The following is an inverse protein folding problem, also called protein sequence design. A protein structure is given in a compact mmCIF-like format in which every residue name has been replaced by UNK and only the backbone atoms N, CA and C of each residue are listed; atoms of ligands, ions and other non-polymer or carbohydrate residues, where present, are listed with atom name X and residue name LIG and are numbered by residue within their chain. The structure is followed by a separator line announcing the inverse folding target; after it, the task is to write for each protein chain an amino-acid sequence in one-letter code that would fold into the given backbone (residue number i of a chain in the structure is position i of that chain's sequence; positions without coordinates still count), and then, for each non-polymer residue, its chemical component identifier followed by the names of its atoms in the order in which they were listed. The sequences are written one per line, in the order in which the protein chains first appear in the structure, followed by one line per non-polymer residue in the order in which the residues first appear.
data_IF_774100999630
#
_entry.id   IF_774100999630
#
_cell.length_a   1.000
_cell.length_b   1.000
_cell.length_c   1.000
_cell.angle_alpha   90.00
_cell.angle_beta   90.00
_cell.angle_gamma   90.00
#
_symmetry.space_group_name_H-M   'P 1'
#
loop_
_entity.id
_entity.type
_entity.pdbx_description
1 polymer ?
#
# COMPACT_ATOMS: atom_id res chain seq x y z
N UNK A 1 -14.92 -15.89 29.98
CA UNK A 1 -13.88 -14.46 29.35
C UNK A 1 -14.15 -12.95 29.32
N UNK A 2 -13.08 -12.60 30.29
CA UNK A 2 -13.90 -10.96 30.32
C UNK A 2 -13.42 -10.21 28.73
N UNK A 3 -14.30 -9.23 28.28
CA UNK A 3 -14.29 -8.74 26.93
C UNK A 3 -12.97 -7.81 27.11
N UNK A 4 -12.22 -7.90 25.92
CA UNK A 4 -11.19 -6.82 25.92
C UNK A 4 -11.50 -5.86 25.61
N UNK A 5 -11.57 -4.66 26.36
CA UNK A 5 -11.81 -3.66 26.31
C UNK A 5 -11.15 -2.75 24.86
N UNK A 6 -11.66 -2.42 23.96
CA UNK A 6 -11.68 -1.68 22.95
C UNK A 6 -11.81 -0.26 23.26
N UNK A 7 -10.96 0.65 23.40
CA UNK A 7 -10.74 2.08 23.70
C UNK A 7 -10.39 2.60 22.04
N UNK A 8 -11.82 2.91 21.57
CA UNK A 8 -12.25 3.83 20.40
C UNK A 8 -11.34 5.06 20.68
N UNK A 9 -10.39 6.11 20.09
CA UNK A 9 -9.34 7.06 20.14
C UNK A 9 -9.98 7.93 18.82
N UNK A 10 -11.02 8.55 19.12
CA UNK A 10 -11.37 9.80 17.84
C UNK A 10 -13.24 9.60 17.89
N UNK A 11 -13.74 11.11 18.18
CA UNK A 11 -14.97 10.58 17.34
C UNK A 11 -15.15 10.31 16.02
N UNK A 12 -16.22 9.97 16.20
CA UNK A 12 -16.95 9.77 14.90
C UNK A 12 -16.86 11.23 14.22
N UNK A 13 -16.33 11.70 13.44
CA UNK A 13 -16.98 13.08 12.54
C UNK A 13 -17.94 12.00 11.50
N UNK A 14 -19.53 12.06 11.95
CA UNK A 14 -20.70 11.71 11.70
C UNK A 14 -20.68 12.84 10.40
N UNK A 15 -20.38 12.71 9.24
CA UNK A 15 -20.43 13.54 7.70
C UNK A 15 -22.21 14.01 8.09
N UNK A 16 -22.39 14.72 8.61
CA UNK A 16 -24.02 15.14 8.76
C UNK A 16 -24.38 15.77 6.96
N UNK A 17 -24.85 14.61 5.94
CA UNK A 17 -25.21 15.09 4.86
C UNK A 17 -25.88 16.31 4.82
N UNK A 18 -25.42 17.41 4.46
CA UNK A 18 -25.96 18.56 3.92
C UNK A 18 -26.82 18.57 3.28
N UNK A 19 -28.28 19.02 2.98
CA UNK A 19 -28.74 19.53 2.01
C UNK A 19 -28.41 20.11 0.78
N UNK A 20 -28.79 19.77 -0.47
CA UNK A 20 -28.21 20.17 -1.68
C UNK A 20 -28.62 21.68 -1.47
N UNK A 21 -27.63 22.50 -1.73
CA UNK A 21 -27.35 24.00 -2.64
C UNK A 21 -28.09 24.26 -3.64
N UNK A 22 -28.90 25.06 -3.74
CA UNK A 22 -29.31 24.96 -5.03
C UNK A 22 -27.96 25.84 -6.06
N UNK A 23 -27.89 25.41 -7.43
CA UNK A 23 -27.29 26.24 -7.86
C UNK A 23 -26.50 27.50 -8.11
N UNK A 24 -25.51 28.05 -7.81
CA UNK A 24 -25.21 29.94 -8.06
C UNK A 24 -25.93 30.22 -9.96
N UNK A 25 -26.08 31.40 -9.70
CA UNK A 25 -26.51 32.54 -10.97
C UNK A 25 -25.30 32.55 -11.48
N UNK A 26 -25.61 32.55 -12.63
CA UNK A 26 -24.34 33.04 -13.83
C UNK A 26 -23.62 34.09 -13.32
N UNK A 27 -22.14 34.17 -13.35
CA UNK A 27 -21.34 35.32 -13.05
C UNK A 27 -21.67 36.16 -14.43
N UNK A 28 -21.39 37.72 -13.74
CA UNK A 28 -21.61 38.43 -14.98
C UNK A 28 -20.56 38.60 -15.72
N UNK A 29 -20.13 39.38 -17.09
CA UNK A 29 -19.07 39.82 -18.24
C UNK A 29 -17.86 40.36 -17.49
N UNK A 30 -16.68 40.54 -17.15
CA UNK A 30 -15.60 40.91 -17.03
C UNK A 30 -15.24 42.59 -17.36
N UNK A 31 -15.24 43.09 -16.53
CA UNK A 31 -14.66 44.35 -17.14
C UNK A 31 -13.22 44.71 -18.10
N UNK A 32 -12.86 45.38 -18.29
CA UNK A 32 -11.39 45.50 -18.90
C UNK A 32 -10.85 45.82 -18.39
N UNK A 33 -9.03 45.19 -19.03
CA UNK A 33 -8.26 45.25 -17.89
C UNK A 33 -7.49 46.72 -17.97
N UNK A 34 -7.04 47.39 -16.74
CA UNK A 34 -6.26 48.39 -16.46
C UNK A 34 -4.72 48.73 -16.85
N UNK A 35 -4.29 49.54 -17.59
CA UNK A 35 -2.51 50.29 -17.77
C UNK A 35 -1.52 49.80 -17.24
N UNK A 36 -0.69 49.31 -17.58
CA UNK A 36 0.43 48.33 -16.53
C UNK A 36 1.24 49.88 -16.22
N UNK A 37 1.69 49.57 -14.81
CA UNK A 37 2.67 50.32 -13.96
C UNK A 37 4.11 49.32 -14.21
N UNK A 38 4.99 50.08 -13.98
CA UNK A 38 6.66 49.47 -14.17
C UNK A 38 7.42 48.96 -13.32
N UNK A 39 8.21 48.26 -13.26
CA UNK A 39 8.84 47.36 -12.04
C UNK A 39 8.95 47.54 -10.77
N UNK A 40 9.43 47.80 -9.81
CA UNK A 40 9.96 47.41 -8.67
C UNK A 40 10.70 46.44 -8.43
N UNK A 41 11.99 46.77 -7.42
CA UNK A 41 13.09 45.68 -7.40
C UNK A 41 13.00 44.93 -6.27
N UNK A 42 13.03 43.84 -6.58
CA UNK A 42 13.83 42.35 -5.95
C UNK A 42 13.83 42.31 -4.48
N UNK A 43 12.75 41.05 -4.11
CA UNK A 43 12.62 40.71 -2.50
C UNK A 43 13.17 39.03 -2.84
N UNK A 44 14.20 39.21 -1.49
CA UNK A 44 15.01 38.00 -1.80
C UNK A 44 14.38 36.49 -1.10
N UNK A 45 14.67 35.56 -1.87
CA UNK A 45 14.41 34.51 -1.80
C UNK A 45 14.14 33.56 -0.80
N UNK A 46 13.09 33.96 -0.02
CA UNK A 46 12.82 33.08 0.96
C UNK A 46 12.84 31.21 0.70
N UNK A 47 13.58 30.53 0.60
CA UNK A 47 13.96 29.23 0.48
C UNK A 47 12.99 28.15 1.41
N UNK A 48 11.46 28.06 0.68
CA UNK A 48 10.77 27.04 1.07
C UNK A 48 11.19 25.78 0.80
N UNK A 49 11.35 25.10 1.89
CA UNK A 49 11.93 23.35 1.95
C UNK A 49 10.38 22.79 1.55
N UNK A 50 9.39 23.44 1.26
CA UNK A 50 8.05 22.67 0.89
C UNK A 50 8.22 22.14 0.04
N UNK A 51 8.18 22.44 -1.04
CA UNK A 51 8.32 21.61 -2.67
C UNK A 51 9.32 20.49 -3.03
N UNK A 52 10.04 19.38 -2.00
CA UNK A 52 10.51 18.76 -2.34
C UNK A 52 9.71 17.10 -2.37
N UNK A 53 8.68 17.58 -1.08
CA UNK A 53 7.78 16.30 -0.79
C UNK A 53 6.92 15.52 -1.64
N UNK A 54 6.22 16.50 -1.94
CA UNK A 54 4.97 16.37 -3.12
C UNK A 54 5.44 15.50 -4.18
N UNK A 55 7.12 15.36 -4.91
CA UNK A 55 7.61 14.71 -5.74
C UNK A 55 7.66 13.23 -5.49
N UNK A 56 7.43 12.67 -4.38
CA UNK A 56 7.49 11.64 -3.55
C UNK A 56 6.31 10.88 -3.60
N UNK A 57 5.06 11.23 -4.45
CA UNK A 57 4.23 10.32 -3.87
C UNK A 57 3.18 10.64 -5.58
N UNK A 58 3.02 9.77 -5.96
CA UNK A 58 2.10 9.61 -7.45
C UNK A 58 0.40 9.08 -7.38
N UNK A 59 0.29 9.45 -7.66
CA UNK A 59 -1.49 9.14 -7.50
C UNK A 59 -1.84 9.93 -9.00
N UNK A 60 -2.34 8.32 -9.65
CA UNK A 60 -3.23 8.71 -11.06
C UNK A 60 -4.60 9.32 -10.57
N UNK A 61 -4.37 10.27 -11.54
CA UNK A 61 -6.36 11.00 -11.64
C UNK A 61 -7.74 9.79 -11.93
N UNK A 62 -8.23 10.38 -11.77
CA UNK A 62 -9.46 9.43 -12.03
C UNK A 62 -10.80 10.23 -11.79
N UNK A 63 -11.38 10.07 -12.88
CA UNK A 63 -12.68 10.74 -13.00
C UNK A 63 -13.96 9.75 -12.37
N UNK A 64 -13.70 8.69 -11.70
CA UNK A 64 -14.64 8.25 -10.47
C UNK A 64 -13.88 7.74 -9.59
N UNK A 65 -14.68 8.11 -8.29
CA UNK A 65 -13.39 8.07 -6.97
C UNK A 65 -13.60 6.52 -6.44
N UNK A 66 -14.69 5.66 -7.33
CA UNK A 66 -14.37 3.90 -7.05
C UNK A 66 -13.55 3.31 -7.95
N UNK A 67 -13.21 3.69 -9.06
CA UNK A 67 -11.88 3.34 -9.66
C UNK A 67 -10.53 3.35 -8.93
N UNK A 68 -10.18 1.37 -9.19
CA UNK A 68 -9.12 1.15 -8.42
C UNK A 68 -8.14 1.58 -9.03
N UNK A 69 -7.07 2.30 -8.23
CA UNK A 69 -6.07 2.73 -8.79
C UNK A 69 -4.74 2.15 -7.92
N UNK A 70 -3.43 2.56 -8.33
CA UNK A 70 -2.52 2.37 -7.15
C UNK A 70 -1.95 3.56 -7.12
N UNK A 71 -1.53 3.82 -5.50
CA UNK A 71 -1.03 4.98 -4.97
C UNK A 71 -0.02 4.81 -4.34
N UNK A 72 1.16 5.51 -5.01
CA UNK A 72 2.64 5.12 -5.26
C UNK A 72 3.46 6.43 -3.97
N UNK A 73 4.12 5.61 -3.52
CA UNK A 73 4.80 6.26 -2.42
C UNK A 73 6.53 5.75 -3.48
N UNK A 74 7.48 7.04 -3.40
CA UNK A 74 9.12 6.49 -4.29
C UNK A 74 9.88 7.46 -2.89
N UNK A 75 11.05 6.12 -2.85
CA UNK A 75 12.42 6.98 -2.14
C UNK A 75 13.27 6.86 -2.92
N UNK A 76 14.77 7.19 -3.06
CA UNK A 76 15.71 7.00 -3.98
C UNK A 76 15.84 5.54 -4.56
N UNK A 77 15.62 4.31 -3.58
CA UNK A 77 16.00 3.32 -3.75
C UNK A 77 14.79 2.12 -3.20
N UNK A 78 13.46 2.81 -3.06
CA UNK A 78 12.35 1.82 -2.75
C UNK A 78 11.12 2.00 -2.87
N UNK A 79 10.36 1.85 -4.13
CA UNK A 79 8.72 1.54 -3.95
C UNK A 79 8.08 1.28 -3.17
N UNK A 80 7.02 2.04 -2.04
CA UNK A 80 5.79 1.44 -1.81
C UNK A 80 4.24 1.56 -2.72
N UNK A 81 3.64 0.88 -2.70
CA UNK A 81 2.45 1.06 -3.14
C UNK A 81 1.19 0.60 -2.28
N UNK A 82 -0.15 1.17 -2.36
CA UNK A 82 -1.18 0.36 -2.21
C UNK A 82 -2.50 1.49 -3.20
N UNK A 83 -3.49 -0.27 -2.63
CA UNK A 83 -4.67 0.10 -4.07
C UNK A 83 -5.56 1.22 -2.68
N UNK A 84 -6.51 1.66 -3.89
CA UNK A 84 -7.36 2.72 -3.68
C UNK A 84 -8.27 3.17 -4.26
N UNK A 85 -9.67 2.69 -3.96
CA UNK A 85 -9.97 2.32 -2.62
C UNK A 85 -10.03 1.53 -1.91
N UNK A 86 -10.04 1.16 -0.61
CA UNK A 86 -9.49 -0.61 -0.23
C UNK A 86 -10.73 -1.05 -0.91
N UNK A 87 -11.46 -2.00 -1.42
CA UNK A 87 -12.44 -2.64 -1.72
C UNK A 87 -13.08 -2.16 -3.22
N UNK A 88 -12.05 -1.58 -4.21
CA UNK A 88 -12.55 -1.42 -5.44
C UNK A 88 -12.89 -2.67 -6.03
N UNK A 89 -12.18 -3.74 -5.81
CA UNK A 89 -13.10 -5.19 -6.40
C UNK A 89 -14.59 -5.26 -6.45
N UNK A 90 -15.04 -4.92 -7.79
CA UNK A 90 -16.65 -5.01 -7.68
C UNK A 90 -17.05 -6.42 -7.49
N UNK A 91 -16.49 -7.26 -7.84
CA UNK A 91 -17.19 -8.75 -7.81
C UNK A 91 -15.96 -9.69 -7.49
N UNK A 92 -15.79 -10.34 -6.17
CA UNK A 92 -14.75 -11.19 -5.52
C UNK A 92 -15.06 -12.13 -6.69
N UNK A 93 -14.07 -12.35 -7.58
CA UNK A 93 -14.26 -12.99 -8.46
C UNK A 93 -14.73 -14.75 -8.21
N UNK A 94 -15.30 -15.25 -9.34
CA UNK A 94 -15.30 -16.76 -9.50
C UNK A 94 -13.71 -17.43 -9.83
N UNK A 95 -14.29 -18.59 -8.75
CA UNK A 95 -12.74 -19.15 -8.67
C UNK A 95 -12.98 -20.73 -9.09
N UNK A 96 -12.68 -21.69 -9.88
CA UNK A 96 -13.04 -22.51 -9.56
C UNK A 96 -12.26 -23.46 -8.34
N UNK A 97 -13.51 -24.37 -7.98
CA UNK A 97 -12.90 -24.91 -6.64
C UNK A 97 -11.74 -25.81 -6.41
N UNK A 98 -10.64 -25.56 -6.10
CA UNK A 98 -9.77 -27.18 -6.24
C UNK A 98 -9.81 -27.63 -4.99
N UNK A 99 -9.91 -29.30 -4.71
CA UNK A 99 -9.97 -30.47 -4.22
C UNK A 99 -8.48 -30.53 -3.96
N UNK A 100 -8.98 -30.10 -1.88
CA UNK A 100 -7.43 -30.11 -1.26
C UNK A 100 -6.21 -30.71 -1.87
N UNK A 101 -6.54 -32.32 -2.20
CA UNK A 101 -5.46 -33.23 -2.57
C UNK A 101 -5.28 -33.03 -4.25
N UNK A 102 -5.89 -32.10 -4.58
CA UNK A 102 -5.70 -31.38 -6.19
C UNK A 102 -5.16 -30.00 -5.82
N UNK A 103 -4.59 -29.32 -5.24
CA UNK A 103 -4.30 -28.15 -5.02
C UNK A 103 -2.58 -28.28 -5.49
N UNK A 104 -1.32 -29.25 -5.38
CA UNK A 104 0.05 -29.27 -5.70
C UNK A 104 0.01 -29.84 -7.00
N UNK A 105 0.43 -29.09 -7.72
CA UNK A 105 1.09 -29.34 -9.06
C UNK A 105 1.59 -30.28 -10.07
N UNK A 106 1.83 -31.07 -9.05
CA UNK A 106 2.35 -32.23 -9.24
C UNK A 106 1.35 -33.19 -9.28
N UNK A 107 0.46 -32.94 -8.57
CA UNK A 107 -1.28 -34.31 -8.82
C UNK A 107 -1.28 -33.91 -10.18
N UNK A 108 -1.33 -34.83 -10.78
CA UNK A 108 -2.02 -34.75 -12.36
C UNK A 108 -3.69 -34.06 -11.73
N UNK A 109 -4.21 -33.15 -12.85
CA UNK A 109 -5.24 -32.76 -13.25
C UNK A 109 -5.65 -32.13 -14.26
N UNK A 110 -6.80 -33.08 -15.01
CA UNK A 110 -6.32 -32.78 -16.49
C UNK A 110 -8.43 -32.12 -16.91
N UNK A 111 -9.02 -32.12 -15.54
CA UNK A 111 -10.37 -31.41 -15.72
C UNK A 111 -10.39 -30.02 -15.17
N UNK A 112 -8.88 -29.61 -14.33
CA UNK A 112 -8.54 -28.08 -13.85
C UNK A 112 -8.65 -26.94 -15.20
N UNK A 113 -9.35 -26.17 -14.62
CA UNK A 113 -9.97 -25.13 -15.45
C UNK A 113 -9.80 -23.72 -14.29
N UNK A 114 -8.63 -22.79 -14.58
CA UNK A 114 -8.92 -21.89 -14.00
C UNK A 114 -9.52 -20.69 -15.24
N UNK A 115 -10.60 -19.70 -13.72
CA UNK A 115 -10.64 -18.75 -14.55
C UNK A 115 -9.75 -17.47 -14.84
N UNK A 116 -10.05 -17.44 -16.04
CA UNK A 116 -8.81 -15.40 -16.01
C UNK A 116 -9.57 -14.32 -15.00
N UNK A 117 -8.48 -13.93 -14.28
CA UNK A 117 -8.89 -13.21 -13.16
C UNK A 117 -8.58 -11.85 -13.23
N UNK A 118 -8.31 -11.45 -14.79
CA UNK A 118 -7.60 -10.42 -15.68
C UNK A 118 -8.64 -9.41 -16.27
N UNK A 119 -9.81 -9.46 -15.82
CA UNK A 119 -10.96 -8.39 -16.13
C UNK A 119 -11.21 -6.95 -15.56
N UNK A 120 -10.69 -6.77 -14.44
CA UNK A 120 -10.55 -5.81 -13.80
C UNK A 120 -9.17 -5.26 -13.94
N UNK A 121 -9.27 -4.10 -14.28
CA UNK A 121 -8.04 -3.31 -14.58
C UNK A 121 -7.53 -2.23 -13.52
N UNK A 122 -6.75 -1.55 -13.03
CA UNK A 122 -6.15 -0.83 -12.30
C UNK A 122 -5.45 0.25 -13.15
N UNK A 123 -5.88 1.54 -12.71
CA UNK A 123 -5.01 2.68 -13.32
C UNK A 123 -3.47 2.68 -12.35
N UNK A 124 -2.47 2.52 -12.85
CA UNK A 124 -1.47 2.32 -12.44
C UNK A 124 -0.40 3.74 -12.81
N UNK A 125 0.22 4.37 -11.73
CA UNK A 125 1.07 5.59 -11.80
C UNK A 125 2.34 5.73 -13.35
N UNK A 126 2.32 4.67 -13.72
CA UNK A 126 2.99 4.67 -15.14
C UNK A 126 2.81 3.32 -15.79
N UNK A 127 3.52 3.61 -16.65
CA UNK A 127 3.79 1.76 -17.39
C UNK A 127 4.64 0.98 -16.94
N UNK A 128 5.81 1.53 -15.51
CA UNK A 128 7.00 0.46 -15.29
C UNK A 128 6.08 0.12 -13.60
N UNK A 129 5.09 0.66 -13.63
CA UNK A 129 4.35 0.39 -12.30
C UNK A 129 3.76 -1.02 -12.03
N UNK A 130 3.73 -1.55 -13.33
CA UNK A 130 3.55 -2.96 -13.40
C UNK A 130 3.85 -3.82 -15.04
N UNK A 131 3.47 -5.09 -14.71
CA UNK A 131 3.89 -5.70 -15.96
C UNK A 131 3.05 -6.17 -16.96
N UNK A 132 2.85 -4.73 -18.10
CA UNK A 132 2.27 -4.52 -18.99
C UNK A 132 1.59 -5.64 -19.97
N UNK A 133 0.24 -5.61 -19.84
CA UNK A 133 -0.05 -6.60 -20.69
C UNK A 133 0.11 -6.96 -22.10
N UNK A 134 1.01 -5.90 -22.78
CA UNK A 134 1.53 -5.78 -23.94
C UNK A 134 2.73 -6.88 -24.27
N UNK A 135 3.51 -6.55 -22.88
CA UNK A 135 4.84 -7.10 -22.81
C UNK A 135 4.68 -9.15 -22.47
N UNK A 136 5.38 -9.65 -23.31
CA UNK A 136 5.07 -11.37 -23.10
C UNK A 136 6.23 -11.80 -22.19
N UNK A 137 4.50 -12.59 -21.04
CA UNK A 137 5.29 -12.83 -20.31
C UNK A 137 6.63 -14.15 -20.29
N UNK A 138 7.05 -14.95 -21.84
CA UNK A 138 8.03 -15.55 -21.50
C UNK A 138 9.69 -14.68 -21.61
N UNK A 139 9.51 -13.35 -22.15
CA UNK A 139 10.47 -12.06 -21.62
C UNK A 139 10.80 -11.85 -19.99
N UNK A 140 9.85 -12.52 -19.54
CA UNK A 140 10.05 -11.91 -18.35
C UNK A 140 11.60 -12.56 -17.58
N UNK A 141 12.26 -11.49 -17.23
CA UNK A 141 13.31 -12.86 -16.16
C UNK A 141 12.82 -13.41 -14.54
N UNK A 142 11.80 -14.56 -14.66
CA UNK A 142 11.82 -15.02 -13.28
C UNK A 142 12.76 -15.75 -13.01
N UNK A 143 12.51 -15.95 -11.38
CA UNK A 143 13.58 -16.42 -10.42
C UNK A 143 15.10 -15.44 -10.32
N UNK A 144 15.09 -14.20 -10.51
CA UNK A 144 16.32 -13.38 -11.25
C UNK A 144 15.83 -11.88 -10.33
N UNK A 145 16.76 -11.62 -10.52
CA UNK A 145 16.48 -9.64 -10.18
C UNK A 145 16.82 -9.55 -11.99
N UNK A 146 15.69 -8.33 -11.91
CA UNK A 146 14.97 -7.52 -13.22
C UNK A 146 15.74 -6.38 -13.09
N UNK A 147 17.36 -6.45 -13.92
CA UNK A 147 18.15 -4.98 -13.82
C UNK A 147 16.94 -4.39 -14.41
N UNK A 148 16.39 -4.23 -15.71
CA UNK A 148 15.63 -3.20 -16.22
C UNK A 148 14.31 -2.58 -15.34
N UNK A 149 13.78 -3.04 -14.87
CA UNK A 149 12.73 -2.42 -13.92
C UNK A 149 13.39 -2.20 -12.42
N UNK A 150 14.49 -2.59 -12.04
CA UNK A 150 15.26 -2.56 -10.77
C UNK A 150 14.02 -3.65 -9.92
N UNK A 151 13.66 -4.82 -10.05
CA UNK A 151 12.59 -5.36 -9.59
C UNK A 151 13.21 -7.14 -9.17
N UNK A 152 13.00 -7.47 -8.00
CA UNK A 152 13.51 -8.85 -7.48
C UNK A 152 12.37 -9.93 -7.85
N UNK A 153 12.54 -10.75 -9.18
CA UNK A 153 11.61 -11.94 -9.58
C UNK A 153 11.77 -12.74 -8.50
N UNK A 154 12.52 -12.74 -7.53
CA UNK A 154 12.76 -14.48 -6.87
C UNK A 154 11.44 -14.02 -5.34
N UNK A 155 11.01 -15.78 -5.34
CA UNK A 155 10.36 -15.41 -4.17
C UNK A 155 11.25 -15.95 -2.95
N UNK A 156 11.04 -15.47 -2.12
CA UNK A 156 10.82 -15.84 -0.46
C UNK A 156 11.27 -17.64 0.21
N UNK A 157 10.49 -17.87 -0.77
CA UNK A 157 9.89 -19.12 -0.76
C UNK A 157 10.89 -19.99 -1.41
N UNK A 158 11.83 -19.68 -2.24
CA UNK A 158 13.08 -20.07 -3.03
C UNK A 158 12.44 -19.56 -4.33
N UNK A 159 12.81 -21.03 -5.34
CA UNK A 159 12.62 -20.93 -6.69
C UNK A 159 11.14 -21.49 -7.27
N UNK A 160 10.50 -20.40 -7.67
CA UNK A 160 8.96 -21.15 -8.57
C UNK A 160 9.18 -21.62 -9.49
N UNK A 161 8.43 -22.63 -10.56
CA UNK A 161 8.02 -23.20 -11.21
C UNK A 161 7.64 -22.19 -12.39
N UNK A 162 7.88 -22.71 -13.72
CA UNK A 162 6.87 -21.87 -14.54
C UNK A 162 6.09 -22.82 -15.36
N UNK A 163 4.86 -22.42 -15.53
CA UNK A 163 4.00 -23.28 -16.52
C UNK A 163 4.56 -23.52 -18.02
N UNK A 164 4.73 -25.13 -18.51
CA UNK A 164 5.50 -25.21 -19.79
C UNK A 164 5.00 -24.36 -21.18
N UNK A 165 3.55 -24.20 -21.35
CA UNK A 165 2.87 -23.67 -21.92
C UNK A 165 2.91 -22.36 -22.38
N UNK A 166 2.24 -21.45 -21.03
CA UNK A 166 2.17 -20.40 -20.81
C UNK A 166 3.57 -19.26 -20.40
N UNK A 167 4.46 -19.87 -19.84
CA UNK A 167 5.69 -19.57 -19.43
C UNK A 167 4.95 -18.69 -18.01
N UNK A 168 3.94 -18.52 -17.66
CA UNK A 168 3.75 -17.60 -16.65
C UNK A 168 4.26 -18.59 -15.16
N UNK A 169 4.05 -17.74 -14.14
CA UNK A 169 4.88 -18.08 -12.62
C UNK A 169 3.39 -19.24 -12.10
N UNK A 170 4.02 -20.70 -11.51
CA UNK A 170 3.13 -21.63 -10.74
C UNK A 170 3.74 -20.77 -9.54
N UNK A 171 2.11 -20.58 -8.80
CA UNK A 171 2.13 -20.35 -7.78
C UNK A 171 3.34 -21.69 -6.64
N UNK A 172 3.88 -21.27 -5.84
CA UNK A 172 4.60 -22.59 -4.99
C UNK A 172 3.69 -22.99 -3.83
N UNK A 173 2.16 -22.26 -3.75
CA UNK A 173 1.46 -22.78 -2.84
C UNK A 173 0.23 -23.62 -3.94
N UNK A 174 0.61 -24.05 -4.92
CA UNK A 174 -0.22 -24.92 -5.68
C UNK A 174 -1.42 -23.74 -6.59
N UNK A 175 -2.27 -24.63 -6.89
CA UNK A 175 -3.20 -24.57 -7.80
C UNK A 175 -4.49 -23.47 -7.04
N UNK A 176 -5.09 -22.41 -7.74
CA UNK A 176 -5.50 -21.49 -6.97
C UNK A 176 -6.99 -21.16 -7.65
N UNK A 177 -7.51 -21.94 -8.40
CA UNK A 177 -8.24 -22.35 -9.16
C UNK A 177 -9.15 -20.65 -10.39
N UNK A 178 -7.90 -19.70 -10.31
CA UNK A 178 -7.48 -18.53 -10.79
C UNK A 178 -6.24 -18.97 -11.60
N UNK A 179 -6.56 -18.24 -13.13
CA UNK A 179 -5.04 -17.86 -13.67
C UNK A 179 -4.89 -16.68 -14.63
N UNK A 180 -4.02 -15.85 -14.37
CA UNK A 180 -3.78 -14.15 -14.97
C UNK A 180 -2.98 -14.34 -13.38
N UNK A 181 -2.05 -12.55 -13.57
CA UNK A 181 -1.57 -11.94 -12.17
C UNK A 181 -2.97 -11.45 -11.41
N UNK A 182 -4.43 -11.10 -11.94
CA UNK A 182 -5.26 -10.49 -11.45
C UNK A 182 -5.02 -9.25 -11.31
N UNK A 183 -5.32 -8.93 -10.27
CA UNK A 183 -4.87 -7.51 -9.72
C UNK A 183 -3.37 -6.79 -9.29
N UNK A 184 -2.65 -8.06 -9.28
CA UNK A 184 -1.57 -7.81 -8.89
C UNK A 184 -1.02 -7.10 -10.09
N UNK A 185 0.24 -5.85 -9.51
CA UNK A 185 1.18 -5.28 -10.07
C UNK A 185 2.08 -6.24 -11.42
N UNK A 186 2.51 -7.71 -10.65
CA UNK A 186 3.77 -8.15 -11.03
C UNK A 186 3.65 -9.78 -11.56
N UNK A 187 4.36 -10.44 -12.63
CA UNK A 187 3.78 -11.98 -12.60
C UNK A 187 4.98 -12.32 -11.72
N UNK A 188 4.26 -13.45 -10.87
CA UNK A 188 5.34 -14.07 -9.95
C UNK A 188 4.75 -13.54 -8.32
N UNK A 189 6.24 -13.33 -8.04
CA UNK A 189 5.96 -13.13 -6.12
C UNK A 189 5.82 -11.31 -6.43
N UNK A 190 4.34 -10.68 -5.33
CA UNK A 190 4.71 -9.29 -4.74
C UNK A 190 4.72 -9.28 -3.51
N UNK A 191 5.54 -8.64 -3.15
CA UNK A 191 6.18 -8.40 -1.72
C UNK A 191 4.98 -7.69 -1.42
N UNK A 192 4.61 -7.93 0.38
CA UNK A 192 3.89 -7.18 1.06
C UNK A 192 4.33 -6.68 2.26
N UNK A 193 4.59 -5.79 2.70
CA UNK A 193 4.99 -5.28 4.50
C UNK A 193 3.64 -5.07 4.93
N UNK A 194 3.14 -6.03 6.51
CA UNK A 194 1.93 -5.39 7.11
C UNK A 194 2.91 -4.77 8.24
N UNK A 195 2.43 -3.46 8.62
CA UNK A 195 2.57 -2.59 9.42
C UNK A 195 2.22 -2.84 10.82
N UNK A 196 2.88 -3.31 11.95
CA UNK A 196 1.93 -3.89 13.34
C UNK A 196 2.81 -2.48 14.33
N UNK A 197 2.57 -1.44 14.47
CA UNK A 197 2.51 0.06 15.74
C UNK A 197 1.86 -0.40 17.13
N UNK A 198 3.39 -1.29 17.84
CA UNK A 198 2.88 -1.76 19.22
C UNK A 198 3.64 -0.65 20.50
N UNK A 199 2.96 -0.38 21.32
CA UNK A 199 3.29 0.03 22.22
C UNK A 199 2.57 -0.70 23.93
N UNK A 200 3.48 -0.91 24.78
CA UNK A 200 2.67 -1.45 26.13
C UNK A 200 1.69 -0.77 26.46
N UNK A 201 0.72 -0.63 27.23
CA UNK A 201 -0.46 -0.43 28.17
C UNK A 201 0.17 0.10 29.45
N UNK A 202 -0.25 1.53 29.28
CA UNK A 202 0.67 1.72 30.51
C UNK A 202 -0.03 2.65 31.69
N UNK A 203 -0.06 2.81 33.59
CA UNK A 203 -0.78 3.22 34.16
C UNK A 203 -0.60 4.78 33.69
N UNK A 204 -1.41 5.94 34.77
CA UNK A 204 -0.70 6.87 35.23
C UNK A 204 0.48 7.16 35.71
N UNK A 205 0.82 6.83 36.45
CA UNK A 205 2.41 6.41 36.97
C UNK A 205 3.94 6.24 35.88
N UNK A 206 3.06 5.63 34.81
CA UNK A 206 4.13 4.85 33.72
C UNK A 206 4.45 3.81 33.96
N UNK A 207 3.58 2.92 34.91
CA UNK A 207 4.16 1.80 35.21
C UNK A 207 3.44 0.83 34.07
N UNK A 208 3.73 -0.22 33.41
CA UNK A 208 3.05 -1.14 32.17
C UNK A 208 1.93 -2.36 33.58
N UNK A 209 1.44 -2.49 32.54
CA UNK A 209 -0.09 -2.62 33.12
C UNK A 209 0.09 -4.40 32.55
N UNK A 210 0.27 -5.34 33.71
CA UNK A 210 -0.16 -6.63 33.82
C UNK A 210 -1.49 -7.30 33.82
N UNK A 211 -1.68 -8.45 33.08
CA UNK A 211 -3.14 -8.84 33.30
C UNK A 211 -2.42 -10.39 32.75
N UNK A 212 -3.62 -11.33 33.97
CA UNK A 212 -2.55 -12.79 34.63
C UNK A 212 -1.72 -13.09 34.09
N UNK A 213 -0.23 -11.82 35.07
CA UNK A 213 1.13 -11.92 34.72
C UNK A 213 1.36 -11.38 33.95
N UNK A 214 1.02 -11.40 32.29
CA UNK A 214 1.38 -11.17 31.36
C UNK A 214 1.29 -9.74 30.73
N UNK A 215 2.48 -8.61 30.32
CA UNK A 215 2.58 -7.18 29.97
C UNK A 215 1.30 -7.20 28.88
N UNK A 216 0.45 -5.71 28.89
CA UNK A 216 -0.44 -6.07 28.33
C UNK A 216 -0.26 -5.32 27.07
N UNK A 217 -0.10 -5.72 25.61
CA UNK A 217 0.32 -4.77 24.52
C UNK A 217 -0.73 -4.31 23.92
N UNK A 218 -0.50 -3.08 23.03
CA UNK A 218 -1.78 -2.15 22.45
C UNK A 218 -0.96 -2.28 21.29
N UNK A 219 -1.80 -2.48 20.50
CA UNK A 219 -1.74 -2.11 18.75
C UNK A 219 -2.57 -1.23 18.17
N UNK A 220 -2.03 -0.56 17.12
CA UNK A 220 -2.80 0.41 16.20
C UNK A 220 -3.39 -0.38 15.14
N UNK A 221 -4.91 -0.63 14.83
CA UNK A 221 -5.38 -0.71 14.16
C UNK A 221 -6.35 -0.21 12.68
N UNK A 222 -6.56 -0.12 12.19
CA UNK A 222 -7.80 -0.05 11.33
C UNK A 222 -9.20 -0.66 11.05
N UNK A 223 -9.88 0.50 11.73
CA UNK A 223 -11.65 -0.53 11.43
C UNK A 223 -12.14 -0.21 10.32
N UNK A 224 -12.45 -1.44 9.68
CA UNK A 224 -13.38 -1.09 8.03
C UNK A 224 -13.96 -2.46 8.35
N UNK A 225 -15.45 -1.76 7.82
CA UNK A 225 -16.49 -3.15 7.98
C UNK A 225 -16.66 -3.94 8.70
N UNK A 226 -16.43 -3.42 9.99
CA UNK A 226 -17.07 -4.16 11.22
C UNK A 226 -15.87 -5.14 11.32
N UNK A 227 -14.52 -4.83 11.02
CA UNK A 227 -13.50 -5.33 10.92
C UNK A 227 -12.29 -5.07 11.25
N UNK A 228 -11.49 -5.12 11.90
CA UNK A 228 -9.98 -4.62 12.53
C UNK A 228 -8.93 -5.35 11.36
N UNK A 229 -8.35 -4.11 10.97
CA UNK A 229 -7.51 -4.56 9.67
C UNK A 229 -5.79 -3.99 10.30
N UNK A 230 -4.86 -4.58 9.44
CA UNK A 230 -3.53 -4.09 9.61
C UNK A 230 -3.32 -3.31 8.61
N UNK A 231 -2.63 -1.62 8.69
CA UNK A 231 -2.20 -1.71 7.69
C UNK A 231 -1.01 -2.29 6.80
N UNK A 232 -0.92 -2.48 5.70
CA UNK A 232 -0.18 -2.82 4.54
C UNK A 232 0.21 -2.13 2.97
N UNK A 233 0.96 -2.49 3.25
CA UNK A 233 1.86 -1.93 1.20
C UNK A 233 2.10 -3.20 0.98
N UNK A 234 2.01 -2.98 -0.74
CA UNK A 234 3.09 -3.76 -1.66
C UNK A 234 4.48 -2.90 -1.68
N UNK A 235 6.04 -3.58 -1.55
CA UNK A 235 7.08 -3.22 -1.92
C UNK A 235 7.97 -3.61 -3.17
N UNK A 236 8.78 -3.13 -3.50
CA UNK A 236 9.52 -3.16 -4.60
C UNK A 236 11.26 -3.05 -3.72
N UNK A 237 11.97 -3.79 -3.69
CA UNK A 237 13.40 -3.68 -3.32
C UNK A 237 14.44 -3.68 -4.41
N UNK A 238 15.41 -3.14 -4.60
CA UNK A 238 16.89 -3.25 -5.25
C UNK A 238 17.32 -4.46 -4.58
N UNK A 239 18.50 -4.99 -5.82
CA UNK A 239 19.16 -5.94 -5.32
C UNK A 239 20.15 -6.32 -4.84
N UNK A 240 20.30 -5.13 -4.12
CA UNK A 240 21.31 -5.15 -2.57
C UNK A 240 20.40 -5.18 -1.48
N UNK A 241 19.31 -5.18 -1.42
CA UNK A 241 18.21 -5.20 -0.02
C UNK A 241 18.01 -6.69 0.51
N UNK A 242 18.52 -6.40 2.02
CA UNK A 242 18.21 -7.66 2.72
C UNK A 242 16.96 -8.13 2.97
N UNK A 243 15.72 -7.51 2.40
CA UNK A 243 14.33 -7.05 3.39
C UNK A 243 14.91 -6.90 4.95
N UNK A 244 15.14 -7.56 5.62
CA UNK A 244 15.12 -7.88 6.78
C UNK A 244 15.19 -6.51 7.59
N UNK A 245 15.89 -6.11 7.26
CA UNK A 245 16.75 -4.30 7.59
C UNK A 245 15.97 -3.18 6.94
N UNK A 246 16.46 -3.24 5.47
CA UNK A 246 15.51 -2.72 4.70
C UNK A 246 14.27 -2.22 5.05
N UNK A 247 13.45 -3.41 5.11
CA UNK A 247 11.49 -3.07 5.04
C UNK A 247 11.27 -2.04 6.32
N UNK A 248 12.30 -2.61 7.30
CA UNK A 248 11.78 -2.06 8.61
C UNK A 248 11.99 -0.80 8.56
N UNK A 249 13.37 -0.18 8.20
CA UNK A 249 13.61 1.13 8.63
C UNK A 249 13.34 2.04 7.29
N UNK A 250 12.82 1.58 6.18
CA UNK A 250 12.10 2.20 5.28
C UNK A 250 11.01 2.71 5.28
N UNK A 251 9.72 1.22 6.24
CA UNK A 251 8.11 2.00 6.85
C UNK A 251 8.64 2.61 7.54
N UNK A 252 9.81 2.76 8.62
CA UNK A 252 9.79 3.92 9.98
C UNK A 252 9.80 5.15 9.43
N UNK A 253 11.02 5.30 8.08
CA UNK A 253 10.91 6.31 7.32
C UNK A 253 9.56 7.18 6.70
N UNK A 254 8.58 6.43 6.07
CA UNK A 254 7.95 6.48 5.38
C UNK A 254 7.17 6.83 6.90
N UNK A 255 6.67 6.21 7.46
CA UNK A 255 5.22 6.49 8.51
C UNK A 255 6.04 7.50 9.41
N UNK A 256 7.17 7.60 9.86
CA UNK A 256 7.63 9.53 10.16
C UNK A 256 7.05 10.54 9.43
N UNK A 257 7.72 10.40 8.37
CA UNK A 257 7.09 11.55 6.98
C UNK A 257 5.84 11.81 7.08
N UNK A 258 5.15 10.55 7.21
CA UNK A 258 3.54 10.54 6.90
C UNK A 258 3.18 11.24 8.07
N UNK A 259 3.16 10.69 9.24
CA UNK A 259 2.79 11.39 10.61
C UNK A 259 3.05 13.07 9.89
N UNK A 260 4.46 13.35 10.15
CA UNK A 260 4.72 15.19 10.24
C UNK A 260 4.16 15.55 9.19
N UNK A 261 3.22 15.03 7.94
CA UNK A 261 2.74 15.61 7.01
C UNK A 261 1.46 15.93 7.59
N UNK A 262 0.61 14.85 8.12
CA UNK A 262 -0.66 14.92 8.63
C UNK A 262 -0.62 15.48 9.61
N UNK A 263 0.14 16.12 10.51
CA UNK A 263 0.24 16.34 11.62
C UNK A 263 0.63 17.75 11.48
N UNK A 264 0.97 18.88 11.07
CA UNK A 264 1.26 20.13 11.11
C UNK A 264 0.67 20.93 12.17
N UNK A 265 -0.48 20.14 12.61
CA UNK A 265 -1.72 21.37 13.39
C UNK A 265 -1.22 20.69 15.32
N UNK A 266 0.02 21.48 15.75
CA UNK A 266 0.18 21.33 16.82
C UNK A 266 0.08 20.34 18.26
N UNK A 267 -0.88 19.25 17.76
CA UNK A 267 -1.50 18.04 18.73
C UNK A 267 -0.27 17.19 18.61
N UNK A 268 0.99 16.77 18.03
CA UNK A 268 1.75 15.31 17.45
C UNK A 268 2.61 15.10 17.60
N UNK A 269 3.23 15.94 18.27
CA UNK A 269 4.69 16.47 18.15
C UNK A 269 5.37 15.13 19.44
N UNK A 270 4.18 14.75 20.03
CA UNK A 270 4.66 13.48 21.23
C UNK A 270 4.80 12.28 20.75
N UNK A 271 3.69 11.78 19.74
CA UNK A 271 3.85 10.84 18.80
C UNK A 271 4.73 10.60 17.63
N UNK A 272 5.14 11.95 16.75
CA UNK A 272 6.00 11.45 16.04
C UNK A 272 7.42 11.09 16.77
N UNK A 273 7.54 12.10 17.84
CA UNK A 273 8.54 11.84 18.64
C UNK A 273 8.76 10.54 18.68
N UNK A 274 7.73 9.56 19.58
CA UNK A 274 7.39 8.44 20.30
C UNK A 274 8.13 7.48 18.90
N UNK A 275 6.75 7.54 17.88
CA UNK A 275 7.72 6.98 16.59
C UNK A 275 9.00 6.91 16.17
N UNK A 276 9.67 7.85 16.49
CA UNK A 276 10.84 8.30 15.93
C UNK A 276 12.02 7.51 16.73
N UNK A 277 11.37 7.56 18.08
CA UNK A 277 12.64 6.95 19.23
C UNK A 277 11.66 5.73 19.42
N UNK A 278 10.74 4.83 18.49
CA UNK A 278 10.41 3.45 18.57
C UNK A 278 11.60 2.84 17.86
N UNK A 279 11.82 1.27 18.11
CA UNK A 279 12.45 0.10 17.13
C UNK A 279 11.75 -0.07 16.50
N UNK A 280 12.38 -0.39 15.06
CA UNK A 280 11.50 -0.95 14.18
C UNK A 280 12.22 -1.62 13.57
N UNK A 281 11.10 -3.55 13.67
CA UNK A 281 12.36 -4.59 12.78
C UNK A 281 11.22 -5.39 12.43
N UNK A 282 11.76 -6.62 11.43
CA UNK A 282 10.78 -7.68 10.80
C UNK A 282 10.42 -8.39 11.99
N UNK A 283 9.16 -8.79 12.19
CA UNK A 283 9.06 -9.91 13.54
C UNK A 283 8.97 -11.19 13.14
N UNK A 284 8.62 -11.55 11.69
CA UNK A 284 8.68 -12.17 11.31
C UNK A 284 10.20 -12.75 10.22
N UNK A 285 10.99 -13.14 10.47
CA UNK A 285 11.99 -13.26 9.62
C UNK A 285 11.98 -15.20 8.93
N UNK A 286 12.39 -14.72 8.10
CA UNK A 286 12.87 -15.96 6.92
C UNK A 286 13.76 -16.68 7.36
N UNK A 287 13.88 -17.66 8.08
CA UNK A 287 14.75 -18.65 8.56
C UNK A 287 15.37 -19.65 6.92
#
# INVERSE_FOLDING_TARGET
ATPVSVRELGSPVLEQLRPVQAPPPKPPTPPPPPPEEPPSPEEESSSSESDDDDRTTVRPQVDDPTTGRIIQYLTSDHRLWRYAPFNFEQYPGMRMNVPPDRIPWEIEYREYFAFDASDEVLVYPGPDAHDNPSVSVHSLPFNQYDSAHKLRRQSMMGRYRLDSNSGAPLNPMGRTGLKGKGLLPRWGPNNAAVVVMTRWNRAPSGAVIHRLGKPILQVVSLFRHKQFCLPWYLTDHQSHCDYDQCVAQFLKVFVSRRLKQLMQHRGARQEITAVQKGRAEQAIRHS
#
